data_IF_040128632725
#
_entry.id   IF_040128632725
#
_cell.length_a   1.000
_cell.length_b   1.000
_cell.length_c   1.000
_cell.angle_alpha   90.00
_cell.angle_beta   90.00
_cell.angle_gamma   90.00
#
_symmetry.space_group_name_H-M   'P 1'
#
loop_
_entity.id
_entity.type
_entity.pdbx_description
1 polymer ?
#
# COMPACT_ATOMS: atom_id res chain seq x y z
N UNK A 1 7.73 7.22 -9.03
CA UNK A 1 7.28 7.44 -7.83
C UNK A 1 7.82 6.23 -7.22
N UNK A 2 8.94 6.18 -6.09
CA UNK A 2 9.37 5.19 -5.70
C UNK A 2 8.88 4.63 -4.42
N UNK A 3 9.12 3.55 -4.12
CA UNK A 3 8.31 2.79 -3.06
C UNK A 3 8.79 3.06 -1.36
N UNK A 4 8.35 4.10 -0.98
CA UNK A 4 9.55 4.38 0.32
C UNK A 4 9.73 2.93 1.41
N UNK A 5 10.86 3.40 1.78
CA UNK A 5 11.28 2.45 2.78
C UNK A 5 10.13 1.60 3.71
N UNK A 6 9.58 2.27 4.70
CA UNK A 6 8.95 1.97 5.24
C UNK A 6 7.70 0.95 4.92
N UNK A 7 7.03 1.10 4.17
CA UNK A 7 5.98 0.86 2.68
C UNK A 7 6.30 -0.90 2.15
N UNK A 8 7.93 -0.25 1.78
CA UNK A 8 8.93 -2.11 0.86
C UNK A 8 9.27 -2.80 2.36
N UNK A 9 9.37 -2.62 3.59
CA UNK A 9 9.92 -3.42 4.52
C UNK A 9 8.51 -4.24 5.37
N UNK A 10 7.24 -3.35 4.97
CA UNK A 10 6.01 -3.91 5.70
C UNK A 10 5.27 -5.04 4.39
N UNK A 11 5.64 -4.71 2.97
CA UNK A 11 5.41 -5.37 2.14
C UNK A 11 6.50 -7.13 1.97
N UNK A 12 7.52 -6.62 1.82
CA UNK A 12 8.60 -7.93 2.80
C UNK A 12 8.30 -8.88 3.45
N UNK A 13 7.28 -8.00 4.63
CA UNK A 13 7.14 -8.81 5.68
C UNK A 13 6.22 -9.81 5.50
N UNK A 14 4.72 -9.33 4.43
CA UNK A 14 3.50 -10.07 4.27
C UNK A 14 3.70 -10.31 2.93
N UNK A 15 4.72 -11.84 2.30
CA UNK A 15 4.58 -12.11 0.78
C UNK A 15 3.23 -12.14 0.22
N UNK A 16 2.06 -12.32 0.07
CA UNK A 16 0.63 -11.63 -0.42
C UNK A 16 0.40 -10.35 -0.79
N UNK A 17 0.92 -9.67 0.68
CA UNK A 17 0.85 -8.06 0.23
C UNK A 17 1.70 -7.55 -0.61
N UNK A 18 2.72 -8.43 -0.43
CA UNK A 18 3.97 -8.09 -2.02
C UNK A 18 3.45 -8.40 -3.60
N UNK A 19 3.29 -9.58 -3.14
CA UNK A 19 2.11 -10.17 -4.13
C UNK A 19 1.36 -9.20 -5.09
N UNK A 20 0.17 -8.71 -4.10
CA UNK A 20 -0.89 -8.26 -4.50
C UNK A 20 -0.25 -6.56 -5.11
N UNK A 21 0.88 -6.12 -4.74
CA UNK A 21 1.18 -4.66 -4.95
C UNK A 21 2.14 -5.36 -6.12
N UNK A 22 2.75 -6.51 -6.31
CA UNK A 22 3.51 -6.05 -7.91
C UNK A 22 2.55 -6.48 -8.58
N UNK A 23 1.05 -6.85 -8.70
CA UNK A 23 0.34 -7.01 -9.44
C UNK A 23 -0.63 -5.58 -10.08
N UNK A 24 -0.75 -4.63 -9.38
CA UNK A 24 -1.44 -3.61 -9.28
C UNK A 24 -1.13 -2.73 -10.38
N UNK A 25 -2.62 -2.03 -10.82
CA UNK A 25 -1.99 -1.12 -12.25
C UNK A 25 -1.70 -0.32 -11.75
N UNK A 26 -1.29 1.14 -12.79
CA UNK A 26 -0.53 2.13 -11.87
C UNK A 26 -1.25 2.81 -11.43
N UNK A 27 -3.07 3.31 -11.29
CA UNK A 27 -3.68 3.70 -10.84
C UNK A 27 -3.80 3.83 -9.28
N UNK A 28 -3.84 1.83 -8.99
CA UNK A 28 -3.66 1.69 -7.45
C UNK A 28 -2.41 1.58 -6.94
N UNK A 29 -1.19 1.40 -7.40
CA UNK A 29 -0.16 1.32 -7.35
C UNK A 29 0.56 2.93 -6.93
N UNK A 30 -0.12 4.11 -7.09
CA UNK A 30 0.12 5.55 -7.22
C UNK A 30 -0.80 5.38 -6.29
N UNK A 31 -1.87 5.61 -5.94
CA UNK A 31 -2.95 5.06 -4.76
C UNK A 31 -2.38 4.94 -3.49
N UNK A 32 -1.68 3.71 -3.77
CA UNK A 32 -0.79 3.15 -2.37
C UNK A 32 0.01 4.22 -2.16
N UNK A 33 0.62 4.82 -3.08
CA UNK A 33 2.38 5.43 -2.60
C UNK A 33 1.63 6.67 -2.13
N UNK A 34 0.91 7.49 -2.68
CA UNK A 34 -0.01 8.44 -2.58
C UNK A 34 -0.49 8.80 -0.77
N UNK A 35 -1.45 7.71 -0.69
CA UNK A 35 -1.53 7.66 0.92
C UNK A 35 -0.82 7.00 2.06
N UNK A 36 0.47 6.27 1.52
CA UNK A 36 1.15 6.40 2.71
C UNK A 36 2.42 7.81 2.73
N UNK A 37 2.32 8.21 1.71
CA UNK A 37 3.12 9.65 1.73
C UNK A 37 2.21 10.72 2.70
N UNK A 38 1.15 10.91 2.23
CA UNK A 38 0.14 11.83 2.93
C UNK A 38 0.05 12.19 4.21
N UNK A 39 0.41 11.11 4.46
CA UNK A 39 0.27 11.42 6.24
C UNK A 39 1.11 12.00 7.05
N UNK A 40 0.53 13.35 8.28
CA UNK A 40 1.03 14.23 8.64
C UNK A 40 1.85 13.73 9.84
N UNK A 41 1.73 12.58 10.16
CA UNK A 41 2.71 12.22 11.31
C UNK A 41 3.14 11.23 10.72
N UNK A 42 4.90 10.78 11.65
CA UNK A 42 4.69 9.35 11.25
C UNK A 42 3.87 7.69 11.80
N UNK A 43 3.36 8.39 13.42
CA UNK A 43 2.62 7.52 13.95
C UNK A 43 1.10 7.16 12.32
N UNK A 44 0.76 8.43 12.06
CA UNK A 44 -0.01 8.22 10.97
C UNK A 44 0.09 7.36 9.96
N UNK A 45 1.03 7.64 9.77
CA UNK A 45 2.19 7.23 8.26
C UNK A 45 2.08 5.17 8.93
N UNK A 46 2.74 5.19 9.97
CA UNK A 46 3.16 3.53 9.73
C UNK A 46 1.40 2.47 9.86
N UNK A 47 0.42 3.58 10.53
CA UNK A 47 -1.27 3.06 11.04
C UNK A 47 -1.36 2.54 9.11
N UNK A 48 -1.48 3.97 8.16
CA UNK A 48 -1.90 3.77 7.12
C UNK A 48 -1.07 2.57 6.30
N UNK A 49 0.31 2.59 6.49
CA UNK A 49 0.72 1.52 5.85
C UNK A 49 0.44 0.19 6.52
N UNK A 50 0.74 0.20 7.41
CA UNK A 50 0.07 -1.56 7.85
C UNK A 50 -1.61 -1.58 7.21
N UNK A 51 -2.60 -0.59 7.28
CA UNK A 51 -3.68 -0.76 7.10
C UNK A 51 -3.71 -1.48 5.61
N UNK A 52 -2.63 -0.36 4.75
CA UNK A 52 -2.76 -0.70 3.00
C UNK A 52 -2.42 -2.44 2.90
N UNK A 53 -1.42 -2.28 3.58
CA UNK A 53 -0.74 -3.91 3.66
C UNK A 53 -1.35 -4.91 3.98
N UNK A 54 -2.55 -4.74 5.09
CA UNK A 54 -3.56 -5.57 5.33
C UNK A 54 -4.53 -5.73 4.14
N UNK A 55 -5.00 -4.56 3.97
CA UNK A 55 -6.10 -4.96 2.75
C UNK A 55 -5.35 -5.26 1.58
N UNK A 56 -4.76 -4.74 1.26
CA UNK A 56 -3.66 -5.86 0.01
C UNK A 56 -3.77 -7.50 0.00
N UNK A 57 -3.28 -8.11 1.09
CA UNK A 57 -3.08 -9.17 1.37
C UNK A 57 -4.51 -10.02 1.46
N UNK A 58 -5.44 -9.24 2.01
CA UNK A 58 -7.19 -9.63 1.42
C UNK A 58 -7.82 -9.26 0.31
N UNK A 59 -6.81 -9.14 -1.00
CA UNK A 59 -7.22 -8.59 -1.93
C UNK A 59 -7.65 -7.19 -2.34
N UNK A 60 -8.03 -6.56 -1.20
CA UNK A 60 -8.49 -5.41 -1.54
C UNK A 60 -7.88 -4.09 -2.09
N UNK A 61 -8.54 -3.59 -3.29
CA UNK A 61 -7.57 -2.48 -3.86
C UNK A 61 -8.13 -1.17 -3.20
N UNK A 62 -7.07 -0.55 -2.82
CA UNK A 62 -7.59 0.79 -2.69
C UNK A 62 -8.41 2.15 -3.63
N UNK A 63 -8.26 1.53 -4.98
CA UNK A 63 -9.14 2.08 -5.54
C UNK A 63 -10.18 0.98 -6.45
N UNK A 64 -11.06 0.54 -6.04
CA UNK A 64 -11.98 -0.58 -6.91
C UNK A 64 -12.37 0.46 -8.18
N UNK A 65 -11.99 0.12 -9.18
CA UNK A 65 -13.26 0.65 -10.13
C UNK A 65 -14.62 0.53 -10.28
N UNK A 66 -15.82 0.83 -9.66
CA UNK A 66 -16.50 0.50 -9.81
C UNK A 66 -17.26 -0.01 -11.35
N UNK A 67 -18.07 -1.24 -11.21
CA UNK A 67 -18.48 -1.40 -12.60
C UNK A 67 -19.13 -0.53 -13.34
#
# INVERSE_FOLDING_TARGET
AEVPGDLAEALAATSAAAAAFAALDGLNRYAVLYRSQTAKTPAARARRIAKLVDDLAQGKLPYSKRP
#
